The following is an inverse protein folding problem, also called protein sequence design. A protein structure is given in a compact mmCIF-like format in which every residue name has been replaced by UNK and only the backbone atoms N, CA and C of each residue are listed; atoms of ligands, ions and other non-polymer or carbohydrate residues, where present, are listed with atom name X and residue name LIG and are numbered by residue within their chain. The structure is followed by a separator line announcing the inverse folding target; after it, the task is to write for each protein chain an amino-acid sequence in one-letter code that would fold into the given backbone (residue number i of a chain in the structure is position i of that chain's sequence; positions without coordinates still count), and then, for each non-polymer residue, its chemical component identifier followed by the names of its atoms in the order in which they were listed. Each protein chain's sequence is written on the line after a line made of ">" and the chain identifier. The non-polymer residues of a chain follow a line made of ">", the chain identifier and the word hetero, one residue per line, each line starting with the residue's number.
data_IF_706356057701
#
_entry.id   IF_706356057701
#
_cell.length_a   1.000
_cell.length_b   1.000
_cell.length_c   1.000
_cell.angle_alpha   90.00
_cell.angle_beta   90.00
_cell.angle_gamma   90.00
#
_symmetry.space_group_name_H-M   'P 1'
#
loop_
_entity.id
_entity.type
_entity.pdbx_description
1 polymer ?
#
# COMPACT_ATOMS: atom_id res chain seq x y z
N UNK A 1 -5.16 -0.45 16.05
CA UNK A 1 -3.47 -0.89 15.97
C UNK A 1 -2.89 0.08 16.37
N UNK A 2 -2.99 1.42 16.92
CA UNK A 2 -1.53 2.27 17.15
C UNK A 2 -0.18 1.59 17.76
N UNK A 3 0.65 2.40 17.29
CA UNK A 3 2.00 1.92 17.35
C UNK A 3 2.31 0.64 17.53
N UNK A 4 2.04 -0.13 17.00
CA UNK A 4 2.20 -1.73 16.66
C UNK A 4 2.82 -2.44 15.27
N UNK A 5 3.39 -3.38 15.34
CA UNK A 5 3.97 -3.63 13.86
C UNK A 5 3.02 -4.74 13.70
N UNK A 6 2.50 -4.63 12.75
CA UNK A 6 1.41 -6.25 12.35
C UNK A 6 2.08 -7.20 11.30
N UNK A 7 2.68 -8.47 11.77
CA UNK A 7 3.22 -9.13 10.71
C UNK A 7 1.40 -9.84 9.71
N UNK A 8 1.77 -9.39 8.51
CA UNK A 8 0.13 -10.41 7.98
C UNK A 8 0.70 -9.37 6.36
N UNK A 9 -0.72 -9.95 5.50
CA UNK A 9 -0.82 -9.64 3.94
C UNK A 9 -1.45 -8.39 4.20
N UNK A 10 -0.87 -7.01 3.32
CA UNK A 10 -1.27 -6.03 3.62
C UNK A 10 -2.49 -5.89 3.05
N UNK A 11 -3.22 -6.58 2.28
CA UNK A 11 -4.88 -6.24 1.96
C UNK A 11 -5.78 -6.86 2.88
N UNK A 12 -5.03 -8.06 3.38
CA UNK A 12 -5.62 -8.75 4.27
C UNK A 12 -5.84 -7.43 6.13
N UNK A 13 -4.54 -7.25 6.08
CA UNK A 13 -4.74 -6.10 7.28
C UNK A 13 -5.35 -4.95 7.27
N UNK A 14 -5.41 -4.43 6.13
CA UNK A 14 -6.31 -2.88 5.54
C UNK A 14 -7.32 -2.94 6.15
N UNK A 15 -8.31 -4.78 6.05
CA UNK A 15 -9.36 -4.58 5.92
C UNK A 15 -10.17 -3.92 7.43
N UNK A 16 -9.39 -4.49 8.62
CA UNK A 16 -9.31 -3.85 9.92
C UNK A 16 -8.90 -2.34 9.83
N UNK A 17 -8.15 -2.07 9.01
CA UNK A 17 -8.40 0.04 9.61
C UNK A 17 -9.47 0.34 9.07
N UNK A 18 -10.09 0.98 10.21
CA UNK A 18 -11.27 2.39 10.06
C UNK A 18 -11.47 2.82 8.77
N UNK A 19 -12.12 3.02 7.70
CA UNK A 19 -12.81 3.75 7.08
C UNK A 19 -12.14 5.29 7.65
N UNK A 20 -11.67 6.14 6.58
CA UNK A 20 -11.54 7.86 6.91
C UNK A 20 -10.29 7.72 8.02
N UNK A 21 -9.83 6.60 8.22
CA UNK A 21 -9.25 7.30 9.79
C UNK A 21 -7.45 7.31 10.01
N UNK A 22 -6.97 7.31 8.51
CA UNK A 22 -5.52 7.29 8.30
C UNK A 22 -5.09 8.73 7.15
N UNK A 23 -4.52 9.87 8.47
CA UNK A 23 -3.78 10.74 7.56
C UNK A 23 -2.87 10.93 6.10
N UNK A 24 -1.86 9.72 6.44
CA UNK A 24 -1.10 9.56 5.47
C UNK A 24 -0.77 8.04 5.05
N UNK A 25 -0.18 7.60 3.75
CA UNK A 25 -0.06 6.80 3.41
C UNK A 25 1.21 6.09 2.94
N UNK A 26 2.29 5.90 3.95
CA UNK A 26 3.47 6.03 2.98
C UNK A 26 4.25 4.52 2.95
N UNK A 27 4.53 3.97 1.51
CA UNK A 27 4.94 2.82 1.36
C UNK A 27 5.85 2.34 0.59
N UNK A 28 6.38 1.62 0.50
CA UNK A 28 7.84 0.94 -0.14
C UNK A 28 6.92 -0.35 -0.56
N UNK A 29 6.84 -0.50 -1.87
CA UNK A 29 5.59 -1.49 -2.50
C UNK A 29 7.01 -2.63 -3.00
N UNK A 30 6.53 -3.91 -3.62
CA UNK A 30 7.29 -5.24 -4.05
C UNK A 30 6.94 -4.26 -5.79
N UNK A 31 8.71 -4.22 -6.25
CA UNK A 31 8.73 -3.16 -7.78
C UNK A 31 8.66 -4.50 -8.82
N UNK A 32 8.81 -6.06 -8.46
CA UNK A 32 9.19 -7.11 -9.50
C UNK A 32 10.24 -6.79 -9.82
N UNK A 33 11.71 -6.21 -9.24
CA UNK A 33 12.76 -6.35 -9.81
C UNK A 33 13.75 -6.90 -9.27
N UNK A 34 13.96 -7.63 -8.75
CA UNK A 34 15.00 -9.09 -7.32
C UNK A 34 13.89 -10.60 -7.59
N UNK A 35 14.85 -11.32 -7.46
CA UNK A 35 14.55 -12.85 -7.84
C UNK A 35 13.46 -13.23 -6.25
N UNK A 36 13.73 -12.13 -5.43
CA UNK A 36 13.38 -12.73 -4.52
C UNK A 36 11.79 -12.91 -4.83
N UNK A 37 10.90 -14.30 -3.72
CA UNK A 37 9.28 -14.86 -3.67
C UNK A 37 8.72 -13.65 -3.24
N UNK A 38 8.88 -12.62 -2.45
CA UNK A 38 8.36 -11.25 -1.88
C UNK A 38 7.84 -10.22 -2.98
N UNK A 39 9.39 -10.10 -3.78
CA UNK A 39 9.01 -9.20 -4.54
C UNK A 39 8.92 -9.23 -5.78
N UNK A 40 6.88 -9.74 -5.83
CA UNK A 40 6.10 -9.92 -7.22
C UNK A 40 5.06 -8.70 -6.65
N UNK A 41 4.99 -8.13 -7.96
CA UNK A 41 4.10 -6.61 -7.72
C UNK A 41 2.57 -6.86 -7.25
N UNK A 42 2.19 -5.91 -6.43
CA UNK A 42 1.18 -6.46 -5.30
C UNK A 42 -0.14 -6.14 -6.78
N UNK A 43 -0.87 -6.72 -6.58
CA UNK A 43 -2.48 -6.31 -7.41
C UNK A 43 -2.88 -4.98 -7.24
N UNK A 44 -2.93 -3.84 -7.96
CA UNK A 44 -3.26 -2.56 -7.94
C UNK A 44 -4.51 -2.34 -7.73
N UNK A 45 -5.37 -3.20 -7.91
CA UNK A 45 -6.64 -2.52 -7.94
C UNK A 45 -7.18 -2.88 -6.33
N UNK A 46 -7.27 -3.87 -5.91
CA UNK A 46 -7.64 -4.36 -4.34
C UNK A 46 -6.41 -2.98 -3.19
N UNK A 47 -5.27 -3.15 -4.04
CA UNK A 47 -4.22 -1.72 -3.43
C UNK A 47 -5.12 -0.29 -2.96
N UNK A 48 -5.35 0.07 -4.82
CA UNK A 48 -6.16 1.18 -4.22
C UNK A 48 -7.59 1.22 -3.71
N UNK A 49 -8.52 0.00 -4.10
CA UNK A 49 -9.35 -0.10 -3.07
C UNK A 49 -9.17 0.21 -1.46
N UNK A 50 -8.41 -0.12 -0.90
CA UNK A 50 -8.02 -0.37 0.30
C UNK A 50 -7.35 0.99 0.90
N UNK A 51 -6.73 1.28 -0.16
CA UNK A 51 -6.26 2.80 0.12
C UNK A 51 -6.89 4.27 0.05
N UNK A 52 -7.78 4.10 -0.59
CA UNK A 52 -9.33 5.19 -1.02
C UNK A 52 -10.20 5.05 0.29
N UNK A 53 -10.17 3.86 0.58
CA UNK A 53 -11.01 3.49 1.84
C UNK A 53 -10.56 3.78 2.91
N UNK A 54 -9.65 3.71 3.71
CA UNK A 54 -8.95 3.84 4.50
C UNK A 54 -8.59 5.60 4.97
N UNK A 55 -7.48 6.18 3.29
CA UNK A 55 -7.44 7.46 3.75
C UNK A 55 -8.36 9.03 3.72
N UNK A 56 -7.77 9.56 4.62
CA UNK A 56 -8.99 10.78 5.20
C UNK A 56 -9.18 11.51 3.56
N UNK A 57 -9.92 12.18 3.10
CA UNK A 57 -10.21 13.29 2.17
C UNK A 57 -9.26 14.41 1.56
N UNK A 58 -8.49 14.77 2.97
CA UNK A 58 -7.46 15.51 2.80
C UNK A 58 -6.14 14.46 3.49
N UNK A 59 -6.01 13.73 2.72
CA UNK A 59 -4.52 12.63 3.27
C UNK A 59 -3.76 12.74 2.10
N UNK A 60 -2.44 11.83 2.24
CA UNK A 60 -1.42 11.97 1.71
C UNK A 60 -1.37 10.32 1.04
N UNK A 61 -0.88 10.11 0.14
CA UNK A 61 -0.80 9.04 -0.09
C UNK A 61 0.92 9.06 -0.60
N UNK A 62 1.58 8.58 -0.30
CA UNK A 62 3.27 8.93 -0.56
C UNK A 62 3.98 7.46 -1.17
N UNK A 63 4.21 7.48 -2.54
CA UNK A 63 5.21 5.87 -2.59
C UNK A 63 6.30 6.02 -2.81
N UNK A 64 6.94 5.07 -2.77
CA UNK A 64 8.44 5.06 -3.65
C UNK A 64 8.02 3.98 -4.58
N UNK A 65 8.90 4.95 -5.71
CA UNK A 65 8.90 3.75 -6.81
C UNK A 65 10.15 4.34 -7.91
N UNK A 66 10.43 2.73 -8.57
CA UNK A 66 11.68 3.40 -10.04
C UNK A 66 10.84 3.26 -10.80
N UNK A 67 11.30 3.55 -12.19
CA UNK A 67 11.15 2.84 -13.48
C UNK A 67 11.69 1.93 -13.96
N UNK A 68 10.78 0.76 -14.24
CA UNK A 68 9.23 0.85 -15.01
C UNK A 68 8.00 1.07 -14.09
N UNK A 69 8.51 0.33 -12.59
CA UNK A 69 7.34 0.24 -11.59
C UNK A 69 6.15 1.30 -11.77
N UNK A 70 7.09 2.67 -11.32
CA UNK A 70 6.17 3.67 -11.58
C UNK A 70 5.26 3.96 -12.66
N UNK A 71 5.55 4.02 -13.82
CA UNK A 71 4.80 3.54 -14.85
C UNK A 71 3.71 3.20 -14.73
N UNK A 72 3.56 1.55 -14.35
CA UNK A 72 2.18 0.96 -13.80
C UNK A 72 1.99 1.20 -12.42
N UNK A 73 1.85 2.00 -11.90
CA UNK A 73 1.70 2.32 -10.67
C UNK A 73 0.59 3.79 -10.61
N UNK A 74 0.68 4.80 -11.78
CA UNK A 74 0.18 5.89 -11.99
C UNK A 74 -0.32 6.03 -13.30
#
# INVERSE_FOLDING_TARGET
>A
MLNKVICGDCLEVMKDIPDKSVDMILADLPYGTTACKWDTIIPFEPLWEQYKRIIKDNGAIVLTASQPFTSALV
#
